data_IF_157462714546
#
_entry.id   IF_157462714546
#
_cell.length_a   1.000
_cell.length_b   1.000
_cell.length_c   1.000
_cell.angle_alpha   90.00
_cell.angle_beta   90.00
_cell.angle_gamma   90.00
#
_symmetry.space_group_name_H-M   'P 1'
#
loop_
_entity.id
_entity.type
_entity.pdbx_description
1 polymer ?
#
# COMPACT_ATOMS: atom_id res chain seq x y z
N UNK A 1 24.66 -8.10 17.62
CA UNK A 1 25.36 -7.43 15.99
C UNK A 1 25.71 -5.73 16.60
N UNK A 2 26.60 -5.26 16.22
CA UNK A 2 27.49 -4.30 16.19
C UNK A 2 26.80 -3.31 15.08
N UNK A 3 26.34 -2.81 15.43
CA UNK A 3 25.63 -1.46 14.56
C UNK A 3 26.11 0.44 15.29
N UNK A 4 26.21 1.10 14.46
CA UNK A 4 26.68 2.64 14.30
C UNK A 4 25.47 3.33 14.51
N UNK A 5 25.25 4.07 15.04
CA UNK A 5 24.03 4.82 15.35
C UNK A 5 23.67 6.38 14.30
N UNK A 6 23.03 6.61 13.28
CA UNK A 6 22.76 7.53 12.72
C UNK A 6 22.30 8.85 13.32
N UNK A 7 21.31 8.38 14.53
CA UNK A 7 19.93 9.54 15.20
C UNK A 7 20.59 9.40 16.58
N UNK A 8 20.24 10.13 17.61
CA UNK A 8 20.21 10.08 18.82
C UNK A 8 18.98 9.44 19.67
N UNK A 9 19.47 8.63 20.10
CA UNK A 9 18.37 7.61 20.69
C UNK A 9 18.32 8.07 22.07
N UNK A 10 17.44 8.28 22.95
CA UNK A 10 17.34 9.22 24.38
C UNK A 10 16.13 7.67 25.40
N UNK A 11 16.43 6.84 26.14
CA UNK A 11 15.69 5.89 26.32
C UNK A 11 16.08 5.79 28.20
N UNK A 12 15.20 5.03 28.89
CA UNK A 12 15.50 4.54 30.19
C UNK A 12 17.02 3.35 30.20
N UNK A 13 17.09 2.46 29.27
CA UNK A 13 18.22 1.68 28.75
C UNK A 13 19.45 2.66 28.47
N UNK A 14 19.31 3.07 27.40
CA UNK A 14 20.24 3.76 26.84
C UNK A 14 20.06 5.26 26.51
N UNK A 15 21.50 6.06 26.40
CA UNK A 15 21.44 7.42 25.88
C UNK A 15 22.96 6.82 24.78
N UNK A 16 22.43 7.22 23.57
CA UNK A 16 23.48 6.93 22.45
C UNK A 16 23.04 8.33 21.94
N UNK A 17 24.16 8.71 20.83
CA UNK A 17 24.34 10.16 20.25
C UNK A 17 24.16 9.67 18.68
N UNK A 18 23.93 10.32 17.69
CA UNK A 18 24.54 10.16 16.74
C UNK A 18 26.02 9.68 16.37
N UNK A 19 26.19 8.50 15.81
CA UNK A 19 27.59 8.22 15.62
C UNK A 19 28.38 7.09 17.04
N UNK A 20 27.74 6.75 17.99
CA UNK A 20 27.67 5.58 18.89
C UNK A 20 27.76 4.33 18.26
N UNK A 21 28.82 3.42 18.66
CA UNK A 21 28.61 1.91 18.14
C UNK A 21 28.54 1.06 19.46
N UNK A 22 27.19 -0.02 19.18
CA UNK A 22 27.29 -0.60 20.25
C UNK A 22 26.47 -1.99 19.47
N UNK A 23 26.21 -3.38 20.09
CA UNK A 23 25.80 -4.65 20.09
C UNK A 23 24.46 -4.48 20.79
N UNK A 24 23.62 -5.02 19.58
CA UNK A 24 22.18 -5.08 19.87
C UNK A 24 22.13 -6.51 19.11
N UNK A 25 20.87 -7.17 20.02
CA UNK A 25 19.97 -7.98 19.45
C UNK A 25 19.77 -8.16 18.28
N UNK A 26 19.82 -9.34 17.12
CA UNK A 26 19.99 -9.44 15.78
C UNK A 26 19.20 -8.83 15.23
N UNK A 27 17.28 -9.52 15.68
CA UNK A 27 16.95 -8.76 14.97
C UNK A 27 16.31 -7.26 15.59
N UNK A 28 16.67 -6.53 16.66
CA UNK A 28 16.92 -5.30 16.61
C UNK A 28 17.73 -4.26 15.94
N UNK A 29 18.60 -5.33 15.50
CA UNK A 29 19.72 -4.36 14.88
C UNK A 29 19.24 -4.25 13.58
N UNK A 30 18.32 -5.17 12.85
CA UNK A 30 17.71 -5.46 11.48
C UNK A 30 16.63 -4.08 11.38
N UNK A 31 15.97 -3.99 12.39
CA UNK A 31 15.11 -3.10 12.45
C UNK A 31 15.71 -1.40 12.35
N UNK A 32 16.50 -1.60 13.34
CA UNK A 32 17.13 0.03 13.40
C UNK A 32 17.78 0.19 12.02
N UNK A 33 18.32 -0.59 11.50
CA UNK A 33 19.51 -0.88 9.73
C UNK A 33 17.96 -0.55 8.77
N UNK A 34 16.81 -0.77 8.88
CA UNK A 34 15.78 -1.11 8.09
C UNK A 34 15.13 0.34 8.08
N UNK A 35 14.96 0.44 8.93
CA UNK A 35 14.58 1.93 9.67
C UNK A 35 15.26 3.42 8.98
N UNK A 36 16.32 2.73 9.27
CA UNK A 36 17.55 3.96 8.06
C UNK A 36 18.07 4.57 9.68
N UNK A 37 18.07 3.74 10.65
CA UNK A 37 18.50 4.79 11.95
C UNK A 37 19.46 4.48 12.22
N UNK A 38 20.60 3.45 12.17
CA UNK A 38 21.55 2.81 12.38
C UNK A 38 22.15 2.50 11.28
N UNK A 39 23.82 1.77 10.62
CA UNK A 39 24.36 1.02 9.97
C UNK A 39 25.26 -0.21 10.76
N UNK A 40 25.46 -0.59 10.05
CA UNK A 40 26.51 -1.99 10.65
C UNK A 40 27.94 -1.26 10.40
N UNK A 41 28.42 -1.71 11.93
CA UNK A 41 29.41 -0.69 12.32
C UNK A 41 30.87 -1.51 11.79
N UNK A 42 30.86 -2.84 11.87
CA UNK A 42 32.09 -3.68 10.91
C UNK A 42 31.34 -2.88 9.64
N UNK A 43 32.66 -2.62 9.06
CA UNK A 43 32.30 -2.16 7.54
C UNK A 43 31.98 -3.16 6.69
N UNK A 44 31.11 -4.24 6.96
CA UNK A 44 30.82 -4.80 5.50
C UNK A 44 30.24 -4.80 4.84
N UNK A 45 31.34 -3.93 3.45
CA UNK A 45 30.93 -3.36 2.42
C UNK A 45 30.09 -3.99 1.72
N UNK A 46 28.40 -3.33 1.60
CA UNK A 46 27.30 -4.23 1.36
C UNK A 46 27.13 -3.14 0.44
N UNK A 47 27.28 -3.01 -0.75
CA UNK A 47 26.58 -2.21 -2.04
C UNK A 47 25.27 -1.82 -1.68
N UNK A 48 24.86 -0.80 -1.74
CA UNK A 48 23.24 -0.02 -1.14
C UNK A 48 22.61 -0.83 -1.87
N UNK A 49 21.81 -1.80 -2.19
CA UNK A 49 20.52 -2.85 -2.50
C UNK A 49 19.50 -1.37 -1.88
N UNK A 50 19.61 -0.37 -2.32
CA UNK A 50 18.26 0.44 -1.73
C UNK A 50 17.03 -0.27 -2.54
N UNK A 51 16.34 -0.99 -1.75
CA UNK A 51 14.89 -1.51 -1.74
C UNK A 51 14.19 -0.55 -2.23
N UNK A 52 13.36 -0.74 -3.39
CA UNK A 52 12.87 0.47 -4.23
C UNK A 52 11.67 0.01 -3.69
N UNK A 53 10.95 1.07 -3.12
CA UNK A 53 9.40 1.56 -2.82
C UNK A 53 8.51 0.36 -3.36
N UNK A 54 8.07 -0.53 -2.63
CA UNK A 54 7.00 -1.33 -3.54
C UNK A 54 5.74 -0.74 -4.01
N UNK A 55 6.03 -0.46 -5.20
CA UNK A 55 4.57 0.25 -5.61
C UNK A 55 3.59 -0.70 -6.16
N UNK A 56 2.64 -0.92 -5.06
CA UNK A 56 1.82 -1.54 -5.07
C UNK A 56 0.99 -1.40 -6.33
N UNK A 57 1.11 -1.90 -7.45
CA UNK A 57 0.30 -2.34 -8.61
C UNK A 57 -0.96 -2.67 -8.06
N UNK A 58 -1.83 -1.69 -8.07
CA UNK A 58 -3.73 -2.00 -7.85
C UNK A 58 -3.56 -3.30 -9.12
N UNK A 59 -4.20 -4.59 -8.76
CA UNK A 59 -4.34 -5.32 -9.84
C UNK A 59 -5.64 -5.11 -10.21
N UNK A 60 -5.26 -5.25 -11.86
CA UNK A 60 -6.29 -5.30 -12.79
C UNK A 60 -7.05 -6.31 -12.79
N UNK A 61 -8.56 -5.96 -12.07
CA UNK A 61 -9.45 -7.18 -12.16
C UNK A 61 -9.98 -6.83 -13.70
N UNK A 62 -10.29 -7.68 -14.26
CA UNK A 62 -10.60 -8.34 -15.99
C UNK A 62 -12.34 -7.97 -15.77
N UNK A 63 -12.51 -7.27 -16.61
CA UNK A 63 -14.12 -6.63 -17.24
C UNK A 63 -14.53 -7.82 -17.53
N UNK A 64 -15.74 -8.59 -16.62
CA UNK A 64 -16.45 -9.21 -17.48
C UNK A 64 -18.13 -8.89 -16.52
N UNK A 65 -19.08 -8.51 -17.63
CA UNK A 65 -20.72 -9.13 -16.83
C UNK A 65 -21.77 -7.73 -17.53
N UNK A 66 -21.92 -8.38 -18.91
CA UNK A 66 -23.54 -8.03 -19.44
C UNK A 66 -23.25 -6.42 -20.05
N UNK A 67 -23.34 -6.22 -21.43
CA UNK A 67 -23.91 -5.55 -21.99
C UNK A 67 -25.24 -6.32 -22.20
N UNK A 68 -26.35 -5.41 -21.65
CA UNK A 68 -27.68 -5.76 -22.89
C UNK A 68 -27.94 -4.61 -23.05
N UNK A 69 -28.10 -4.25 -24.40
CA UNK A 69 -29.47 -3.57 -25.33
C UNK A 69 -30.43 -2.67 -23.86
N UNK A 70 -30.00 -1.53 -24.60
CA UNK A 70 -31.05 -0.16 -24.35
C UNK A 70 -32.34 -0.55 -24.44
N UNK A 71 -33.51 0.04 -23.42
CA UNK A 71 -35.05 -0.22 -24.01
C UNK A 71 -35.04 1.17 -23.64
N UNK A 72 -35.09 2.21 -24.66
CA UNK A 72 -36.08 3.81 -24.26
C UNK A 72 -36.76 4.19 -23.21
N UNK A 73 -36.67 5.12 -22.45
CA UNK A 73 -37.95 5.35 -21.86
C UNK A 73 -38.64 5.91 -22.56
N UNK A 74 -39.47 5.59 -22.86
CA UNK A 74 -40.69 5.93 -23.47
C UNK A 74 -41.57 7.13 -22.72
N UNK A 75 -41.17 8.32 -23.21
CA UNK A 75 -41.92 9.02 -22.36
C UNK A 75 -43.75 9.16 -23.15
N UNK A 76 -44.33 8.79 -22.08
CA UNK A 76 -45.83 8.85 -22.51
C UNK A 76 -46.42 10.60 -23.67
N UNK A 77 -46.97 9.97 -24.88
CA UNK A 77 -47.00 11.06 -25.43
C UNK A 77 -48.36 10.28 -26.04
N UNK A 78 -49.39 9.90 -25.43
CA UNK A 78 -50.82 9.07 -25.87
C UNK A 78 -50.73 9.58 -27.23
N UNK A 79 -51.33 9.40 -28.44
CA UNK A 79 -52.11 8.88 -30.00
C UNK A 79 -53.32 8.21 -29.59
N UNK A 80 -54.21 8.66 -29.81
CA UNK A 80 -55.64 8.20 -30.08
C UNK A 80 -55.83 6.52 -30.73
N UNK A 81 -56.99 6.56 -30.17
CA UNK A 81 -58.07 5.98 -31.11
C UNK A 81 -58.12 4.05 -30.63
N UNK A 82 -59.35 3.62 -30.18
CA UNK A 82 -60.52 3.23 -30.62
C UNK A 82 -60.65 1.26 -30.29
N UNK A 83 -61.54 0.99 -29.37
CA UNK A 83 -62.37 -0.48 -29.63
C UNK A 83 -61.99 -0.56 -27.98
N UNK A 84 -63.00 -1.17 -27.46
CA UNK A 84 -63.68 -2.19 -27.42
C UNK A 84 -63.22 -4.08 -27.16
N UNK A 85 -63.72 -4.77 -26.71
CA UNK A 85 -65.65 -4.67 -25.84
C UNK A 85 -64.67 -5.85 -24.86
N UNK A 86 -65.84 -5.76 -23.33
CA UNK A 86 -66.39 -6.32 -22.77
C UNK A 86 -66.58 -8.08 -22.67
N UNK A 87 -66.64 -8.37 -21.61
CA UNK A 87 -67.50 -9.64 -20.66
C UNK A 87 -66.40 -10.82 -20.80
N UNK A 88 -66.61 -11.82 -19.80
CA UNK A 88 -67.37 -11.85 -18.67
C UNK A 88 -66.72 -12.84 -17.44
#
# INVERSE_FOLDING_TARGET
>A
MNIKMLIGLAGNEYSLAPGDERDFPQEEAVRLIDAGYAVPAVEVRIERAVASPVIEKRKKGKPDVVSTEGDDSAVGGADLAGGGEEAS
#
